data_IF_050456160717
#
_entry.id   IF_050456160717
#
_cell.length_a   1.000
_cell.length_b   1.000
_cell.length_c   1.000
_cell.angle_alpha   90.00
_cell.angle_beta   90.00
_cell.angle_gamma   90.00
#
_symmetry.space_group_name_H-M   'P 1'
#
loop_
_entity.id
_entity.type
_entity.pdbx_description
1 polymer ?
#
# COMPACT_ATOMS: atom_id res chain seq x y z
N UNK A 1 -60.90 -15.96 -6.40
CA UNK A 1 -60.43 -15.91 -7.49
C UNK A 1 -59.31 -14.83 -7.90
N UNK A 2 -59.54 -13.61 -7.27
CA UNK A 2 -58.56 -12.24 -7.87
C UNK A 2 -57.71 -12.08 -6.50
N UNK A 3 -58.08 -12.78 -5.42
CA UNK A 3 -56.88 -12.11 -4.42
C UNK A 3 -55.83 -13.37 -4.08
N UNK A 4 -56.37 -14.51 -4.31
CA UNK A 4 -55.19 -15.95 -4.08
C UNK A 4 -54.14 -15.60 -4.99
N UNK A 5 -54.55 -15.17 -6.13
CA UNK A 5 -53.16 -15.29 -7.58
C UNK A 5 -52.57 -13.86 -7.33
N UNK A 6 -52.45 -13.22 -6.41
CA UNK A 6 -51.90 -11.70 -6.25
C UNK A 6 -50.74 -12.44 -4.87
N UNK A 7 -51.59 -13.07 -3.94
CA UNK A 7 -50.51 -13.90 -2.80
C UNK A 7 -49.67 -14.53 -3.54
N UNK A 8 -50.13 -15.80 -4.36
CA UNK A 8 -49.12 -16.25 -5.29
C UNK A 8 -47.78 -15.82 -5.98
N UNK A 9 -48.78 -14.90 -6.67
CA UNK A 9 -47.26 -13.66 -7.29
C UNK A 9 -46.39 -13.29 -6.10
N UNK A 10 -47.10 -12.71 -5.38
CA UNK A 10 -46.05 -11.89 -3.95
C UNK A 10 -45.38 -12.92 -3.34
N UNK A 11 -45.27 -14.07 -3.58
CA UNK A 11 -44.71 -15.58 -2.43
C UNK A 11 -43.65 -15.79 -3.52
N UNK A 12 -43.93 -15.74 -4.88
CA UNK A 12 -43.28 -15.93 -5.81
C UNK A 12 -41.61 -15.08 -6.34
N UNK A 13 -42.29 -13.76 -6.32
CA UNK A 13 -41.32 -12.72 -6.26
C UNK A 13 -40.83 -12.32 -4.75
N UNK A 14 -41.16 -13.00 -3.87
CA UNK A 14 -39.97 -13.30 -2.74
C UNK A 14 -39.42 -14.32 -2.98
N UNK A 15 -39.26 -15.16 -3.34
CA UNK A 15 -38.29 -16.32 -3.70
C UNK A 15 -37.19 -16.38 -4.53
N UNK A 16 -37.55 -14.86 -5.47
CA UNK A 16 -36.25 -14.03 -6.27
C UNK A 16 -35.39 -13.13 -5.23
N UNK A 17 -35.31 -13.51 -3.74
CA UNK A 17 -34.59 -12.73 -3.43
C UNK A 17 -32.70 -13.14 -3.80
N UNK A 18 -32.40 -12.20 -4.58
CA UNK A 18 -31.11 -11.82 -5.51
C UNK A 18 -30.09 -13.24 -4.61
N UNK A 19 -29.81 -14.31 -5.01
CA UNK A 19 -29.22 -14.95 -4.63
C UNK A 19 -27.57 -14.43 -4.77
N UNK A 20 -27.40 -13.32 -3.77
CA UNK A 20 -25.89 -12.50 -3.47
C UNK A 20 -25.30 -13.92 -2.53
N UNK A 21 -24.34 -14.94 -3.63
CA UNK A 21 -23.78 -16.31 -2.66
C UNK A 21 -23.05 -16.04 -1.52
N UNK A 22 -22.76 -16.61 -0.83
CA UNK A 22 -21.93 -16.92 0.53
C UNK A 22 -21.12 -15.46 0.59
N UNK A 23 -21.17 -15.03 1.78
CA UNK A 23 -19.53 -13.79 1.75
C UNK A 23 -18.54 -14.79 1.56
N UNK A 24 -17.74 -14.56 0.81
CA UNK A 24 -16.09 -14.58 0.58
C UNK A 24 -15.17 -13.19 0.68
N UNK A 25 -13.83 -13.57 0.68
CA UNK A 25 -12.86 -12.57 0.45
C UNK A 25 -11.61 -13.83 0.23
N UNK A 26 -10.73 -13.38 -0.93
CA UNK A 26 -9.56 -13.62 -1.52
C UNK A 26 -8.58 -13.19 0.18
N UNK A 27 -7.49 -14.69 0.38
CA UNK A 27 -6.11 -14.56 1.01
C UNK A 27 -5.34 -14.30 -0.15
N UNK A 28 -3.98 -13.66 0.32
CA UNK A 28 -2.70 -13.66 0.25
C UNK A 28 -1.58 -13.75 0.77
N UNK A 29 -0.78 -14.41 0.65
CA UNK A 29 0.61 -14.69 1.31
C UNK A 29 1.84 -13.90 0.76
N UNK A 30 2.55 -13.08 0.69
CA UNK A 30 3.34 -12.25 0.79
C UNK A 30 5.01 -12.63 0.80
N UNK A 31 5.65 -13.28 0.47
CA UNK A 31 7.29 -13.47 1.04
C UNK A 31 8.34 -12.76 -0.37
N UNK A 32 8.80 -11.81 0.17
CA UNK A 32 9.30 -10.86 -0.43
C UNK A 32 10.84 -10.64 0.12
N UNK A 33 11.70 -10.55 -0.96
CA UNK A 33 13.68 -10.30 -0.72
C UNK A 33 13.81 -9.08 -1.57
N UNK A 34 14.18 -8.04 -1.16
CA UNK A 34 14.24 -6.71 -1.86
C UNK A 34 15.47 -6.23 -1.84
N UNK A 35 16.41 -5.63 -2.78
CA UNK A 35 17.98 -5.48 -2.51
C UNK A 35 17.81 -4.21 -3.16
N UNK A 36 17.93 -3.11 -2.35
CA UNK A 36 17.64 -1.54 -2.77
C UNK A 36 18.95 -1.20 -2.97
N UNK A 37 19.11 -0.47 -4.38
CA UNK A 37 20.42 0.31 -4.40
C UNK A 37 19.73 1.85 -4.43
N UNK A 38 20.09 2.33 -3.06
CA UNK A 38 20.09 3.53 -2.54
C UNK A 38 20.86 4.80 -3.34
N UNK A 39 21.98 4.61 -3.98
CA UNK A 39 22.77 5.43 -4.50
C UNK A 39 22.07 5.72 -6.65
N UNK A 40 21.56 4.38 -6.95
CA UNK A 40 20.76 4.84 -8.11
C UNK A 40 19.23 5.16 -7.69
N UNK A 41 18.66 4.69 -6.33
CA UNK A 41 17.19 4.96 -6.33
C UNK A 41 16.36 3.90 -7.55
N UNK A 42 17.12 2.28 -7.35
CA UNK A 42 16.70 1.27 -7.56
C UNK A 42 16.46 0.16 -6.88
N UNK A 43 16.16 -1.15 -7.25
CA UNK A 43 16.31 -2.07 -6.31
C UNK A 43 15.39 -3.25 -7.16
N UNK A 44 15.76 -4.20 -6.47
CA UNK A 44 15.58 -5.95 -7.16
C UNK A 44 14.73 -6.54 -6.63
N UNK A 45 13.93 -6.66 -7.07
CA UNK A 45 13.30 -7.95 -5.91
C UNK A 45 12.66 -9.05 -6.45
N UNK A 46 12.41 -9.98 -5.40
CA UNK A 46 12.26 -11.54 -5.99
C UNK A 46 10.86 -11.65 -4.84
N UNK A 47 9.52 -12.72 -5.63
CA UNK A 47 8.52 -12.54 -4.57
C UNK A 47 8.15 -13.60 -4.73
N UNK A 48 7.62 -14.73 -3.08
CA UNK A 48 6.37 -15.64 -3.70
C UNK A 48 5.09 -14.92 -3.00
N UNK A 49 4.78 -15.77 -3.33
CA UNK A 49 2.59 -15.02 -3.39
C UNK A 49 1.66 -16.47 -3.56
N UNK A 50 1.22 -17.12 -2.12
CA UNK A 50 0.56 -18.03 -2.03
C UNK A 50 -1.03 -17.47 -1.66
N UNK A 51 -1.19 -17.82 -3.16
CA UNK A 51 -3.08 -17.27 -2.81
C UNK A 51 -4.08 -18.03 -2.90
N UNK A 52 -5.37 -17.76 -2.05
CA UNK A 52 -5.93 -18.49 -2.13
C UNK A 52 -7.40 -18.02 -2.88
N UNK A 53 -8.07 -18.70 -4.27
CA UNK A 53 -9.37 -18.46 -4.45
C UNK A 53 -10.42 -18.80 -3.47
N UNK A 54 -11.10 -17.91 -2.68
CA UNK A 54 -12.01 -18.10 -1.83
C UNK A 54 -13.78 -18.13 -2.73
N UNK A 55 -13.43 -17.35 -3.82
CA UNK A 55 -14.66 -17.46 -4.97
C UNK A 55 -14.88 -18.71 -5.30
N UNK A 56 -16.75 -18.60 -5.67
CA UNK A 56 -17.22 -19.72 -6.38
C UNK A 56 -16.80 -20.52 -7.63
N UNK A 57 -15.78 -19.41 -8.55
CA UNK A 57 -15.32 -19.33 -9.53
C UNK A 57 -14.13 -19.90 -10.20
N UNK A 58 -14.36 -20.67 -11.17
CA UNK A 58 -12.51 -21.36 -11.48
C UNK A 58 -12.00 -19.82 -12.30
N UNK A 59 -10.73 -19.69 -11.56
CA UNK A 59 -9.69 -18.82 -12.41
C UNK A 59 -8.95 -18.65 -13.29
N UNK A 60 -9.33 -18.82 -14.69
CA UNK A 60 -8.28 -18.92 -15.60
C UNK A 60 -7.20 -17.96 -15.72
N UNK A 61 -7.08 -17.05 -15.73
CA UNK A 61 -6.54 -15.72 -15.33
C UNK A 61 -5.89 -15.03 -14.04
N UNK A 62 -5.21 -13.86 -13.82
CA UNK A 62 -4.57 -13.26 -12.66
C UNK A 62 -4.67 -12.03 -13.19
N UNK A 63 -4.58 -10.88 -12.45
CA UNK A 63 -4.42 -9.69 -12.60
C UNK A 63 -3.37 -9.19 -11.36
N UNK A 64 -2.47 -8.71 -11.76
CA UNK A 64 -1.25 -7.76 -11.01
C UNK A 64 -1.47 -6.37 -11.41
N UNK A 65 -1.44 -5.01 -10.17
CA UNK A 65 -1.11 -3.78 -10.51
C UNK A 65 1.00 -3.84 -10.40
N UNK A 66 0.90 -2.66 -11.23
CA UNK A 66 2.00 -1.84 -11.40
C UNK A 66 2.30 -0.89 -11.77
N UNK A 67 1.89 -0.26 -10.44
CA UNK A 67 1.29 0.90 -10.47
C UNK A 67 2.49 2.38 -11.09
N UNK A 68 3.73 1.82 -10.37
CA UNK A 68 4.98 2.99 -10.55
C UNK A 68 4.97 2.79 -12.04
N UNK A 69 4.39 2.00 -12.47
CA UNK A 69 4.18 2.18 -14.47
C UNK A 69 3.44 3.28 -14.71
N UNK A 70 2.48 4.28 -14.11
CA UNK A 70 1.96 5.31 -14.09
C UNK A 70 2.52 6.65 -13.74
N UNK A 71 4.22 6.67 -13.02
CA UNK A 71 5.12 7.70 -13.30
C UNK A 71 6.09 7.72 -14.00
N UNK A 72 5.26 7.60 -15.79
CA UNK A 72 6.03 7.97 -17.03
C UNK A 72 5.53 8.94 -18.04
N UNK A 73 6.29 9.36 -18.58
CA UNK A 73 5.81 10.11 -19.88
C UNK A 73 4.50 8.89 -21.20
N UNK A 74 3.34 9.77 -21.36
CA UNK A 74 2.25 9.03 -21.78
C UNK A 74 1.27 8.36 -21.16
N UNK A 75 1.94 7.63 -19.93
CA UNK A 75 1.34 6.96 -19.21
C UNK A 75 -0.84 7.80 -18.94
N UNK A 76 -1.81 6.75 -18.71
CA UNK A 76 -2.87 7.34 -18.26
C UNK A 76 -2.75 8.64 -17.75
N UNK A 77 -1.98 8.45 -16.52
CA UNK A 77 -1.98 9.48 -15.60
C UNK A 77 -1.75 10.77 -15.97
N UNK A 78 -0.26 10.63 -17.10
CA UNK A 78 0.22 11.72 -17.84
C UNK A 78 -1.09 12.48 -18.34
N UNK A 79 -1.80 11.77 -19.73
CA UNK A 79 -2.27 12.06 -20.20
C UNK A 79 -3.78 12.77 -19.90
N UNK A 80 -4.14 12.28 -18.26
CA UNK A 80 -5.31 12.58 -17.79
C UNK A 80 -4.73 14.14 -17.39
N UNK A 81 -3.86 14.27 -16.73
CA UNK A 81 -3.01 15.50 -16.27
C UNK A 81 -3.21 16.70 -17.45
N UNK A 82 -2.48 16.46 -18.65
CA UNK A 82 -2.77 17.12 -19.54
C UNK A 82 -4.24 17.16 -20.15
N UNK A 83 -5.00 16.16 -20.26
CA UNK A 83 -6.27 17.20 -20.62
C UNK A 83 -6.69 17.62 -19.28
N UNK A 84 -6.34 17.54 -18.02
CA UNK A 84 -7.12 18.06 -17.30
C UNK A 84 -6.42 20.46 -17.72
N UNK A 85 -5.64 20.20 -17.75
CA UNK A 85 -5.01 21.50 -18.15
C UNK A 85 -4.62 22.28 -17.09
N UNK A 86 -4.86 23.43 -16.52
CA UNK A 86 -4.62 24.05 -15.33
C UNK A 86 -5.59 24.00 -14.17
N UNK A 87 -6.66 22.91 -14.58
CA UNK A 87 -7.58 22.43 -13.78
C UNK A 87 -6.94 21.34 -12.99
N UNK A 88 -5.77 20.25 -13.44
CA UNK A 88 -5.25 19.27 -12.73
C UNK A 88 -4.48 19.80 -11.56
N UNK A 89 -4.14 18.83 -10.82
CA UNK A 89 -3.58 18.65 -9.57
C UNK A 89 -2.41 19.15 -9.88
N UNK A 90 -2.06 20.83 -9.09
CA UNK A 90 -1.13 21.55 -8.81
C UNK A 90 0.42 20.75 -8.59
N UNK A 91 0.24 19.72 -7.83
CA UNK A 91 1.67 18.66 -7.69
C UNK A 91 1.75 18.12 -8.84
N UNK A 92 0.98 17.91 -10.05
CA UNK A 92 1.31 17.13 -10.84
C UNK A 92 1.56 18.19 -12.19
N UNK A 93 1.20 19.68 -12.39
CA UNK A 93 1.31 19.79 -13.56
C UNK A 93 1.91 21.28 -12.72
N UNK A 94 2.71 21.82 -14.01
CA UNK A 94 3.40 23.54 -14.08
C UNK A 94 2.42 24.01 -15.04
N UNK A 95 1.26 25.06 -15.37
CA UNK A 95 0.86 26.01 -15.54
C UNK A 95 0.12 25.32 -17.33
N UNK A 96 -0.61 24.04 -16.71
CA UNK A 96 -1.09 23.24 -17.42
C UNK A 96 -0.56 22.24 -18.12
N UNK A 97 0.73 22.17 -18.09
CA UNK A 97 1.64 20.97 -18.55
C UNK A 97 2.21 19.90 -17.55
N UNK A 98 1.91 18.72 -18.13
CA UNK A 98 2.29 17.55 -16.74
C UNK A 98 3.55 17.47 -16.78
N UNK A 99 3.73 17.48 -15.51
CA UNK A 99 5.46 17.11 -14.77
C UNK A 99 5.70 15.94 -15.22
N UNK A 100 4.95 14.73 -15.92
CA UNK A 100 4.84 13.09 -16.26
C UNK A 100 5.51 13.49 -17.57
N UNK A 101 5.28 13.88 -18.15
CA UNK A 101 5.75 14.74 -19.73
C UNK A 101 6.37 14.94 -20.08
N UNK A 102 7.50 15.34 -19.42
CA UNK A 102 8.69 15.40 -18.81
C UNK A 102 10.27 15.04 -18.10
N UNK A 103 9.53 14.08 -17.61
CA UNK A 103 10.21 13.23 -16.45
C UNK A 103 11.28 12.93 -17.15
N UNK A 104 12.47 12.72 -16.88
CA UNK A 104 13.88 11.91 -17.53
C UNK A 104 13.47 10.25 -17.52
N UNK A 105 14.08 9.65 -18.08
CA UNK A 105 14.12 8.29 -18.48
C UNK A 105 14.56 7.68 -17.33
N UNK A 106 15.76 8.11 -16.78
CA UNK A 106 16.15 7.54 -15.60
C UNK A 106 15.40 8.00 -14.08
N UNK A 107 14.42 8.86 -14.12
CA UNK A 107 13.46 9.06 -13.25
C UNK A 107 12.37 8.72 -12.85
N UNK A 108 11.54 7.97 -14.40
CA UNK A 108 10.31 7.73 -14.48
C UNK A 108 10.07 6.77 -13.97
N UNK A 109 9.30 5.95 -12.96
CA UNK A 109 8.76 5.36 -12.52
C UNK A 109 8.63 3.65 -13.13
N UNK A 110 9.14 2.96 -12.78
CA UNK A 110 9.27 0.97 -13.26
C UNK A 110 8.82 0.23 -12.87
N UNK A 111 8.40 -0.96 -12.73
CA UNK A 111 8.16 -2.29 -12.85
C UNK A 111 8.31 -3.25 -13.67
N UNK A 112 9.19 -3.71 -14.13
CA UNK A 112 9.97 -4.89 -15.10
C UNK A 112 9.56 -5.70 -14.83
N UNK A 113 8.85 -6.34 -15.11
CA UNK A 113 8.83 -8.04 -14.44
C UNK A 113 9.26 -8.86 -15.79
N UNK A 114 10.51 -9.50 -15.04
CA UNK A 114 11.39 -10.73 -15.98
C UNK A 114 10.89 -11.71 -16.18
N UNK A 115 9.66 -12.30 -15.29
CA UNK A 115 9.66 -13.59 -15.36
C UNK A 115 8.34 -14.01 -14.18
N UNK A 116 7.10 -14.88 -14.09
CA UNK A 116 6.38 -15.27 -13.67
C UNK A 116 6.12 -16.56 -13.43
N UNK A 117 6.11 -17.38 -12.41
CA UNK A 117 5.79 -18.42 -12.31
C UNK A 117 4.23 -19.43 -11.77
N UNK A 118 4.04 -20.20 -12.28
CA UNK A 118 2.13 -20.91 -11.48
C UNK A 118 2.99 -22.31 -11.09
N UNK A 119 3.36 -22.46 -9.72
CA UNK A 119 3.55 -23.60 -9.31
C UNK A 119 4.48 -24.50 -9.63
N UNK A 120 5.60 -23.35 -10.25
CA UNK A 120 6.97 -23.87 -11.03
C UNK A 120 7.05 -23.62 -12.75
N UNK A 121 5.92 -23.66 -13.08
CA UNK A 121 6.12 -23.64 -14.42
C UNK A 121 5.65 -21.91 -14.78
N UNK A 122 6.37 -21.99 -16.19
CA UNK A 122 6.64 -20.55 -16.50
C UNK A 122 4.87 -20.27 -17.35
N UNK A 123 5.17 -18.67 -16.78
CA UNK A 123 3.44 -18.08 -17.72
C UNK A 123 3.79 -16.96 -18.27
N UNK A 124 2.73 -16.58 -19.43
CA UNK A 124 2.92 -15.99 -20.87
C UNK A 124 2.23 -14.87 -19.31
N UNK A 125 2.04 -13.41 -19.84
CA UNK A 125 1.73 -12.33 -19.36
C UNK A 125 1.66 -11.38 -20.37
N UNK A 126 1.24 -10.56 -20.36
CA UNK A 126 0.65 -9.02 -21.20
C UNK A 126 0.48 -7.78 -20.05
N UNK A 127 1.25 -6.80 -20.69
CA UNK A 127 1.29 -5.71 -19.50
C UNK A 127 0.33 -4.37 -20.31
N UNK A 128 -0.51 -3.65 -19.79
CA UNK A 128 -0.84 -2.50 -20.54
C UNK A 128 -1.07 -1.89 -19.18
N UNK A 129 -0.66 -0.37 -19.34
CA UNK A 129 -0.05 1.01 -18.32
C UNK A 129 0.46 -0.15 -17.25
N UNK A 130 -0.62 0.08 -15.97
CA UNK A 130 -0.10 -0.11 -14.62
C UNK A 130 -1.08 -1.60 -14.55
N UNK A 131 -1.60 -2.24 -15.26
CA UNK A 131 -1.88 -3.33 -15.22
C UNK A 131 -1.42 -5.09 -15.53
N UNK A 132 -0.96 -5.75 -15.13
CA UNK A 132 -0.74 -7.07 -16.12
C UNK A 132 -1.22 -7.99 -15.72
N UNK A 133 -1.75 -8.79 -16.66
CA UNK A 133 -2.71 -9.46 -16.57
C UNK A 133 -1.93 -11.23 -17.32
N UNK A 134 -2.20 -11.64 -16.32
CA UNK A 134 -1.26 -13.05 -16.14
C UNK A 134 -1.92 -14.55 -16.72
N UNK A 135 -1.79 -15.33 -17.61
CA UNK A 135 -2.50 -16.45 -18.39
C UNK A 135 -1.63 -17.82 -17.71
N UNK A 136 -3.13 -18.26 -16.66
CA UNK A 136 -2.04 -19.74 -15.68
C UNK A 136 -2.13 -20.62 -16.58
N UNK A 137 -0.98 -21.26 -16.23
CA UNK A 137 -0.59 -22.64 -16.79
C UNK A 137 -1.63 -23.99 -16.47
N UNK A 138 -2.85 -23.86 -15.08
CA UNK A 138 -3.87 -24.89 -14.64
C UNK A 138 -4.88 -23.42 -14.08
N UNK A 139 -5.70 -23.85 -14.27
CA UNK A 139 -7.17 -23.13 -13.64
C UNK A 139 -6.91 -22.92 -12.32
N UNK A 140 -7.54 -21.90 -11.21
CA UNK A 140 -7.63 -21.75 -9.89
C UNK A 140 -8.81 -22.29 -9.69
N UNK A 141 -9.04 -23.39 -9.21
CA UNK A 141 -10.20 -24.20 -8.77
C UNK A 141 -10.56 -23.05 -7.21
N UNK A 142 -12.62 -22.82 -7.60
CA UNK A 142 -13.09 -22.79 -6.23
C UNK A 142 -12.49 -23.28 -5.10
N UNK A 143 -11.99 -22.68 -3.80
CA UNK A 143 -11.88 -23.08 -2.58
C UNK A 143 -10.54 -23.38 -2.57
N UNK A 144 -9.47 -23.30 -3.85
CA UNK A 144 -8.60 -23.52 -4.34
C UNK A 144 -7.20 -22.74 -3.93
N UNK A 145 -5.66 -23.58 -3.81
CA UNK A 145 -4.74 -22.17 -3.59
C UNK A 145 -3.93 -22.70 -4.74
N UNK A 146 -2.92 -21.50 -5.22
CA UNK A 146 -1.75 -21.58 -6.04
C UNK A 146 -0.40 -20.86 -5.45
N UNK A 147 0.68 -21.04 -5.47
CA UNK A 147 1.74 -20.50 -5.44
C UNK A 147 2.47 -19.65 -6.76
N UNK A 148 2.49 -18.48 -6.80
CA UNK A 148 3.48 -17.54 -7.70
C UNK A 148 4.56 -16.91 -7.23
N UNK A 149 5.33 -17.26 -7.98
CA UNK A 149 6.84 -16.72 -7.77
C UNK A 149 7.37 -15.83 -8.89
N UNK A 150 7.74 -14.76 -8.59
CA UNK A 150 8.20 -13.56 -9.79
C UNK A 150 9.71 -13.01 -9.31
N UNK A 151 10.04 -12.18 -10.18
CA UNK A 151 11.64 -11.55 -9.99
C UNK A 151 10.96 -10.44 -11.08
N UNK A 152 11.54 -9.03 -10.43
CA UNK A 152 11.68 -7.64 -11.12
C UNK A 152 12.57 -6.71 -10.76
N UNK A 153 12.78 -6.20 -11.65
CA UNK A 153 13.60 -4.59 -11.18
C UNK A 153 12.75 -3.55 -11.66
N UNK A 154 13.13 -2.56 -10.54
CA UNK A 154 11.94 -1.17 -10.40
C UNK A 154 13.23 0.32 -10.67
N UNK A 155 12.47 0.87 -10.74
CA UNK A 155 13.28 2.56 -10.81
C UNK A 155 12.17 3.41 -9.66
N UNK A 156 13.05 3.78 -8.75
CA UNK A 156 11.87 4.54 -7.67
C UNK A 156 11.59 5.71 -8.41
N UNK A 157 10.36 5.97 -8.38
CA UNK A 157 10.55 7.25 -9.52
C UNK A 157 10.87 8.22 -8.60
N UNK A 158 11.32 9.41 -9.55
CA UNK A 158 11.23 11.04 -8.93
C UNK A 158 9.94 11.49 -8.35
N UNK A 159 9.72 11.45 -6.98
CA UNK A 159 8.50 12.03 -6.47
C UNK A 159 7.38 12.91 -6.92
N UNK A 160 6.46 12.75 -7.69
CA UNK A 160 5.26 13.36 -8.41
C UNK A 160 4.22 13.29 -7.57
N UNK A 161 3.89 11.90 -6.70
CA UNK A 161 2.61 12.18 -5.99
C UNK A 161 2.67 11.28 -5.23
N UNK A 162 2.53 10.79 -4.10
CA UNK A 162 2.22 9.99 -2.97
C UNK A 162 3.36 8.99 -2.94
N UNK A 163 4.50 8.80 -3.70
CA UNK A 163 5.28 7.37 -3.86
C UNK A 163 6.36 8.11 -4.87
N UNK A 164 7.45 7.54 -4.36
CA UNK A 164 9.07 8.00 -5.09
C UNK A 164 9.97 8.71 -4.71
N UNK A 165 10.60 9.12 -4.71
CA UNK A 165 12.36 9.97 -3.95
C UNK A 165 12.52 11.32 -3.77
N UNK A 166 12.89 11.44 -3.09
CA UNK A 166 13.78 13.18 -2.78
C UNK A 166 12.53 13.72 -3.08
N UNK A 167 11.82 13.99 -1.99
CA UNK A 167 10.55 14.49 -2.00
C UNK A 167 10.48 16.29 -1.13
N UNK A 168 9.75 17.09 -1.56
CA UNK A 168 10.12 18.60 -0.79
C UNK A 168 10.26 18.52 0.54
N UNK A 169 10.23 17.77 1.59
CA UNK A 169 10.64 17.66 2.91
C UNK A 169 12.00 16.99 3.24
N UNK A 170 12.63 16.88 1.82
CA UNK A 170 13.76 15.96 1.86
C UNK A 170 13.75 14.60 2.51
N UNK A 171 12.78 13.83 2.18
CA UNK A 171 13.37 12.41 2.41
C UNK A 171 13.59 11.66 1.50
N UNK A 172 14.49 10.70 1.35
CA UNK A 172 15.19 9.93 0.41
C UNK A 172 14.09 9.03 -0.43
N UNK A 173 13.39 8.30 0.41
CA UNK A 173 12.41 7.88 -0.56
C UNK A 173 11.05 7.20 0.47
N UNK A 174 10.12 7.02 -0.24
CA UNK A 174 8.62 7.03 -0.21
C UNK A 174 8.20 6.01 -0.57
N UNK A 175 8.35 4.91 -0.05
CA UNK A 175 7.84 3.39 -1.05
C UNK A 175 6.79 2.09 -0.95
N UNK A 176 5.65 3.08 -2.05
CA UNK A 176 4.09 3.04 -1.44
C UNK A 176 3.71 2.18 -2.76
N UNK A 177 2.69 1.34 -2.69
CA UNK A 177 2.60 0.84 -4.38
C UNK A 177 3.52 -0.05 -4.91
N UNK A 178 4.46 0.04 -4.33
CA UNK A 178 6.26 -0.38 -4.90
C UNK A 178 6.04 -1.45 -5.69
N UNK A 179 5.53 -2.60 -5.06
CA UNK A 179 5.72 -4.17 -5.38
C UNK A 179 4.47 -4.37 -6.83
N UNK A 180 4.75 -5.81 -6.97
CA UNK A 180 3.33 -5.99 -7.98
C UNK A 180 2.53 -6.84 -7.57
N UNK A 181 1.44 -5.92 -7.11
CA UNK A 181 0.31 -6.51 -5.94
C UNK A 181 -0.84 -6.83 -6.87
N UNK A 182 -1.00 -8.36 -5.98
CA UNK A 182 -2.22 -9.48 -6.85
C UNK A 182 -3.46 -8.16 -7.02
N UNK A 183 -4.51 -7.81 -7.61
CA UNK A 183 -5.76 -7.68 -8.33
C UNK A 183 -6.80 -8.08 -7.29
N UNK A 184 -7.59 -7.25 -6.37
CA UNK A 184 -8.60 -7.91 -6.27
C UNK A 184 -9.72 -8.82 -7.25
N UNK A 185 -9.97 -10.21 -6.62
CA UNK A 185 -11.14 -11.05 -7.04
C UNK A 185 -12.32 -10.91 -6.33
N UNK A 186 -13.21 -10.30 -6.72
CA UNK A 186 -14.45 -9.73 -5.71
C UNK A 186 -15.94 -10.18 -6.59
N UNK A 187 -17.04 -9.52 -6.29
CA UNK A 187 -18.54 -10.20 -6.55
C UNK A 187 -18.28 -9.14 -8.05
N UNK A 188 -17.31 -8.35 -8.40
CA UNK A 188 -17.67 -7.41 -9.13
C UNK A 188 -16.31 -8.02 -10.46
N UNK A 189 -15.49 -9.16 -9.70
CA UNK A 189 -14.88 -9.18 -10.66
C UNK A 189 -13.26 -9.05 -10.33
N UNK A 190 -12.00 -9.07 -11.17
CA UNK A 190 -11.14 -8.53 -11.20
C UNK A 190 -11.40 -6.47 -11.02
N UNK A 191 -10.26 -6.20 -9.89
CA UNK A 191 -10.40 -5.20 -10.05
C UNK A 191 -8.94 -4.40 -10.80
N UNK A 192 -9.44 -4.32 -12.20
CA UNK A 192 -8.39 -3.80 -12.93
C UNK A 192 -8.39 -2.42 -13.28
N UNK A 193 -8.53 -1.55 -12.42
CA UNK A 193 -8.62 0.11 -12.83
C UNK A 193 -7.36 0.54 -13.08
N UNK A 194 -7.16 1.63 -13.93
CA UNK A 194 -5.75 2.01 -13.99
C UNK A 194 -5.34 2.64 -13.08
N UNK A 195 -4.55 3.26 -12.72
CA UNK A 195 -4.01 4.02 -11.53
C UNK A 195 -3.35 5.10 -12.22
N UNK A 196 -4.80 6.37 -11.79
CA UNK A 196 -4.54 7.71 -12.57
C UNK A 196 -4.34 8.85 -11.05
N UNK A 197 -3.94 8.00 -10.00
CA UNK A 197 -4.20 9.42 -8.81
C UNK A 197 -5.25 8.90 -8.02
N UNK A 198 -5.79 7.38 -7.74
CA UNK A 198 -7.30 7.00 -7.18
C UNK A 198 -6.79 5.83 -6.09
N UNK A 199 -7.60 5.77 -4.97
CA UNK A 199 -7.71 4.98 -4.10
C UNK A 199 -7.38 3.28 -4.58
N UNK A 200 -7.10 2.47 -3.61
CA UNK A 200 -6.70 1.32 -3.92
C UNK A 200 -7.50 -0.14 -3.76
N UNK A 201 -7.55 -0.98 -4.35
CA UNK A 201 -8.17 -2.02 -3.64
C UNK A 201 -7.56 -3.55 -3.54
N UNK A 202 -7.64 -4.23 -3.02
CA UNK A 202 -6.56 -5.14 -2.61
C UNK A 202 -7.39 -6.30 -1.66
N UNK A 203 -6.85 -7.57 -1.86
CA UNK A 203 -7.31 -8.80 -1.02
C UNK A 203 -6.07 -8.68 0.05
N UNK A 204 -6.78 -8.95 1.53
CA UNK A 204 -6.20 -9.18 2.78
C UNK A 204 -4.99 -9.53 2.56
N UNK A 205 -4.06 -9.71 3.14
CA UNK A 205 -3.00 -10.26 3.04
C UNK A 205 -1.62 -10.05 4.13
N UNK A 206 -1.11 -11.54 4.08
CA UNK A 206 0.20 -11.04 5.07
C UNK A 206 1.39 -11.41 4.49
N UNK A 207 2.14 -10.48 5.41
CA UNK A 207 3.50 -10.06 4.80
C UNK A 207 4.96 -10.62 5.25
N UNK A 208 5.69 -10.99 4.69
CA UNK A 208 7.04 -11.01 5.41
C UNK A 208 7.53 -10.09 4.07
N UNK A 209 8.56 -9.28 4.77
CA UNK A 209 9.27 -8.87 3.86
C UNK A 209 10.89 -8.22 4.51
N UNK A 210 11.77 -8.54 3.34
CA UNK A 210 13.16 -8.74 3.88
C UNK A 210 13.41 -7.53 2.69
N UNK A 211 14.43 -6.25 3.39
CA UNK A 211 14.57 -5.20 2.64
C UNK A 211 16.04 -5.23 2.96
N UNK A 212 16.76 -4.96 2.14
CA UNK A 212 18.20 -4.86 2.09
C UNK A 212 18.62 -3.62 1.46
N UNK A 213 19.26 -2.64 2.51
CA UNK A 213 19.52 -1.09 1.76
C UNK A 213 20.81 -0.50 2.68
N UNK A 214 21.96 0.04 1.92
CA UNK A 214 22.62 0.94 3.03
C UNK A 214 22.22 0.87 4.37
N UNK A 215 23.31 0.64 5.13
CA UNK A 215 23.13 0.60 6.34
C UNK A 215 22.81 1.77 7.37
N UNK A 216 23.58 2.94 6.48
CA UNK A 216 22.85 4.10 7.18
C UNK A 216 21.82 4.47 7.08
N UNK A 217 20.58 4.14 6.41
CA UNK A 217 19.33 4.16 6.57
C UNK A 217 18.39 3.75 7.29
N UNK A 218 17.60 4.35 8.39
CA UNK A 218 16.22 3.95 9.00
C UNK A 218 15.18 4.00 8.35
N UNK A 219 14.56 2.77 7.95
CA UNK A 219 13.34 2.44 7.05
C UNK A 219 12.09 2.64 8.55
N UNK A 220 10.95 3.36 8.10
CA UNK A 220 9.81 3.40 8.81
C UNK A 220 8.98 2.32 7.97
N UNK A 221 8.06 1.87 8.85
CA UNK A 221 7.03 0.86 7.98
C UNK A 221 6.01 0.16 8.38
N UNK A 222 4.84 -0.19 7.66
CA UNK A 222 3.80 -1.09 8.53
C UNK A 222 4.34 -2.30 8.89
N UNK A 223 3.67 -2.93 9.64
CA UNK A 223 3.87 -3.99 10.38
C UNK A 223 4.90 -4.00 11.39
N UNK A 224 5.43 -5.17 11.76
CA UNK A 224 6.26 -5.36 13.14
C UNK A 224 7.83 -5.55 12.51
N UNK A 225 8.08 -5.29 13.39
CA UNK A 225 9.87 -5.10 12.89
C UNK A 225 10.19 -6.44 13.96
N UNK A 226 11.00 -7.30 13.00
CA UNK A 226 11.12 -8.82 13.34
C UNK A 226 12.95 -8.82 14.14
N UNK A 227 13.73 -7.85 13.44
CA UNK A 227 15.27 -7.58 13.96
C UNK A 227 15.56 -6.24 14.61
N UNK A 228 15.04 -5.79 15.70
CA UNK A 228 15.26 -4.26 15.73
C UNK A 228 16.47 -4.08 16.45
N UNK A 229 17.37 -5.38 16.84
CA UNK A 229 18.35 -5.10 17.56
C UNK A 229 19.47 -5.31 16.52
N UNK A 230 19.35 -5.25 15.54
CA UNK A 230 20.40 -5.66 14.01
C UNK A 230 20.41 -4.44 12.99
N UNK A 231 19.49 -3.48 13.54
CA UNK A 231 18.96 -2.41 12.36
C UNK A 231 19.11 -1.05 13.06
N UNK A 232 18.98 -0.08 12.76
CA UNK A 232 19.37 1.60 13.03
C UNK A 232 18.09 2.16 13.36
N UNK A 233 17.99 3.22 14.27
CA UNK A 233 17.00 3.64 15.43
C UNK A 233 15.88 2.79 15.79
N UNK A 234 15.89 1.77 15.98
CA UNK A 234 14.20 1.17 17.05
C UNK A 234 15.25 0.19 18.29
N UNK A 235 16.21 0.30 18.36
CA UNK A 235 17.13 -0.37 19.62
C UNK A 235 18.36 0.22 19.92
N UNK A 236 18.36 1.59 21.21
CA UNK A 236 19.10 2.19 21.47
C UNK A 236 20.78 1.45 21.80
N UNK A 237 20.59 0.13 22.06
CA UNK A 237 21.57 -0.76 22.22
C UNK A 237 21.92 -1.55 20.76
N UNK A 238 21.39 -1.40 19.70
CA UNK A 238 21.48 -2.31 18.39
C UNK A 238 22.82 -2.63 17.75
N UNK A 239 23.21 -3.79 17.42
CA UNK A 239 24.47 -4.17 16.89
C UNK A 239 24.26 -4.27 15.34
N UNK A 240 24.26 -3.32 14.85
CA UNK A 240 23.95 -3.08 13.47
C UNK A 240 24.88 -4.41 12.61
N UNK A 241 24.03 -5.20 11.69
CA UNK A 241 24.45 -6.41 11.35
C UNK A 241 24.57 -5.66 9.57
N UNK A 242 25.39 -5.54 9.02
CA UNK A 242 25.64 -5.17 7.67
C UNK A 242 26.33 -6.11 6.80
N UNK A 243 26.16 -6.12 5.52
CA UNK A 243 26.59 -7.68 4.67
C UNK A 243 26.72 -6.69 3.06
N UNK A 244 27.86 -6.25 2.77
CA UNK A 244 28.61 -5.49 1.73
C UNK A 244 28.08 -3.99 2.07
N UNK A 245 28.38 -2.90 3.08
CA UNK A 245 27.64 -2.08 3.23
C UNK A 245 25.78 -2.04 3.49
N UNK A 246 25.05 -3.03 3.17
CA UNK A 246 23.70 -3.06 3.16
C UNK A 246 23.32 -3.60 4.85
N UNK A 247 22.51 -2.83 5.66
CA UNK A 247 21.77 -3.68 6.68
C UNK A 247 20.53 -4.93 6.07
N UNK A 248 19.73 -5.63 6.66
CA UNK A 248 18.66 -6.87 6.36
C UNK A 248 17.70 -6.03 7.48
N UNK A 249 16.54 -5.41 7.23
CA UNK A 249 15.67 -5.15 8.07
C UNK A 249 14.47 -6.38 7.53
N UNK A 250 13.91 -6.90 8.64
CA UNK A 250 12.72 -8.03 8.49
C UNK A 250 11.71 -7.60 9.02
N UNK A 251 10.47 -7.63 7.82
CA UNK A 251 9.30 -7.42 8.28
C UNK A 251 7.78 -8.61 8.59
N UNK A 252 7.17 -8.22 9.38
CA UNK A 252 5.98 -9.16 9.26
C UNK A 252 4.93 -8.37 9.14
N UNK A 253 3.51 -8.93 8.66
CA UNK A 253 2.24 -8.16 9.00
C UNK A 253 1.52 -9.41 8.54
N UNK A 254 0.14 -9.44 9.15
CA UNK A 254 -1.22 -9.73 8.72
C UNK A 254 -2.45 -9.40 8.91
N UNK A 255 -3.05 -9.84 7.63
CA UNK A 255 -4.19 -9.37 7.36
C UNK A 255 -4.55 -8.10 7.01
N UNK A 256 -3.61 -7.56 6.52
CA UNK A 256 -3.28 -5.71 6.22
C UNK A 256 -3.55 -6.01 4.40
N UNK A 257 -4.31 -4.81 3.88
CA UNK A 257 -4.10 -4.80 2.01
C UNK A 257 -3.19 -4.17 1.40
N UNK A 258 -1.98 -4.07 1.98
CA UNK A 258 -0.91 -3.48 1.26
C UNK A 258 0.12 -3.04 2.64
N UNK A 259 1.69 -3.55 2.07
CA UNK A 259 2.78 -3.55 2.38
C UNK A 259 3.44 -1.80 2.48
N UNK A 260 3.82 -0.59 2.87
CA UNK A 260 4.33 0.24 2.68
C UNK A 260 5.43 0.73 3.42
N UNK A 261 6.56 1.34 3.48
CA UNK A 261 7.79 2.01 3.93
C UNK A 261 8.29 3.38 3.51
N UNK A 262 8.88 3.89 4.38
CA UNK A 262 9.80 5.20 3.83
C UNK A 262 11.21 4.91 4.77
N UNK A 263 12.43 5.44 4.00
CA UNK A 263 13.85 5.37 4.54
C UNK A 263 14.46 6.81 4.34
N UNK A 264 15.14 7.15 4.99
CA UNK A 264 16.37 8.01 5.46
C UNK A 264 16.92 7.87 6.34
N UNK A 265 18.38 8.80 5.69
CA UNK A 265 19.38 8.36 6.87
C UNK A 265 19.32 9.19 7.81
N UNK A 266 18.17 10.49 7.87
CA UNK A 266 18.04 11.39 9.44
C UNK A 266 16.77 11.07 9.75
N UNK A 267 16.28 10.10 9.82
CA UNK A 267 15.16 9.72 10.76
C UNK A 267 15.54 9.44 11.88
N UNK A 268 14.95 9.72 12.83
CA UNK A 268 14.89 8.92 14.44
C UNK A 268 13.74 8.34 14.17
N UNK A 269 13.35 7.18 15.14
CA UNK A 269 12.16 6.87 15.61
C UNK A 269 11.90 7.04 17.14
N UNK A 270 11.22 6.86 17.61
CA UNK A 270 10.07 7.31 18.71
C UNK A 270 9.18 6.41 18.82
N UNK A 271 8.97 5.90 19.87
CA UNK A 271 7.74 5.08 20.42
C UNK A 271 7.11 4.82 21.59
N UNK A 272 5.86 4.53 21.68
CA UNK A 272 5.23 4.07 22.55
C UNK A 272 4.28 3.10 22.52
N UNK A 273 3.83 2.66 24.07
CA UNK A 273 2.64 2.14 24.28
C UNK A 273 1.44 2.94 24.47
N UNK A 274 0.21 2.27 23.42
CA UNK A 274 -1.08 3.17 23.57
C UNK A 274 -1.69 2.15 24.37
N UNK A 275 -2.37 2.29 25.80
CA UNK A 275 -3.46 1.58 26.46
C UNK A 275 -4.15 0.69 25.80
N UNK A 276 -4.43 -0.29 25.83
CA UNK A 276 -5.63 -1.48 25.21
C UNK A 276 -5.54 -1.30 23.74
N UNK A 277 -4.38 -0.08 22.71
CA UNK A 277 -4.06 -0.03 21.60
C UNK A 277 -2.89 -0.64 21.48
N UNK A 278 -2.35 -0.27 19.96
CA UNK A 278 -1.18 -0.58 19.50
C UNK A 278 0.29 -0.07 20.22
N UNK A 279 1.56 -0.80 19.91
CA UNK A 279 2.40 0.18 19.57
C UNK A 279 2.33 0.91 18.76
N UNK A 280 2.77 2.14 19.05
CA UNK A 280 2.96 3.66 18.31
C UNK A 280 4.44 3.70 17.89
N UNK A 281 4.78 3.83 16.38
CA UNK A 281 6.31 4.47 15.73
C UNK A 281 6.02 5.62 15.30
N UNK A 282 6.36 6.66 15.92
CA UNK A 282 7.05 8.20 15.30
C UNK A 282 8.53 7.78 14.32
N UNK A 283 8.47 8.26 12.81
CA UNK A 283 9.30 8.19 11.97
C UNK A 283 9.47 9.46 11.58
N UNK A 284 10.76 10.38 11.85
CA UNK A 284 10.72 11.60 10.97
C UNK A 284 12.23 12.16 10.78
N UNK A 285 12.21 12.86 9.97
CA UNK A 285 13.54 13.57 10.47
C UNK A 285 13.61 14.57 11.17
N UNK A 286 14.53 14.34 12.20
CA UNK A 286 14.73 15.00 13.51
C UNK A 286 15.19 16.70 13.28
N UNK A 287 14.31 17.91 12.80
CA UNK A 287 14.96 19.15 12.80
C UNK A 287 14.25 20.22 12.56
N UNK A 288 14.99 21.50 12.72
CA UNK A 288 13.69 22.47 13.18
C UNK A 288 11.99 22.41 12.90
N UNK A 289 11.94 22.22 11.36
CA UNK A 289 10.33 21.62 11.26
C UNK A 289 9.64 20.68 11.63
N UNK A 290 10.44 19.78 12.78
CA UNK A 290 9.58 18.43 12.32
C UNK A 290 9.45 18.15 14.30
N UNK A 291 9.44 19.65 14.85
CA UNK A 291 9.66 19.65 16.67
C UNK A 291 8.54 19.58 17.50
N UNK A 292 7.44 19.43 16.55
CA UNK A 292 6.14 19.19 17.03
C UNK A 292 5.73 17.65 16.88
N UNK A 293 6.37 16.65 16.38
CA UNK A 293 6.24 15.55 16.56
C UNK A 293 6.58 15.24 17.76
N UNK A 294 7.11 15.63 18.42
CA UNK A 294 7.49 15.25 19.97
C UNK A 294 6.04 15.46 20.77
N UNK A 295 5.43 16.14 20.94
CA UNK A 295 3.76 16.37 21.61
C UNK A 295 2.57 15.83 20.87
N UNK A 296 2.90 15.00 19.82
CA UNK A 296 2.00 13.99 19.36
C UNK A 296 1.47 13.02 20.28
N UNK A 297 2.56 12.75 21.33
CA UNK A 297 1.90 11.17 22.13
C UNK A 297 0.58 11.22 22.24
N UNK A 298 0.76 12.41 23.70
CA UNK A 298 -0.44 12.48 24.28
C UNK A 298 -2.24 12.45 22.85
N UNK A 299 -1.68 13.25 22.39
CA UNK A 299 -3.08 13.19 21.06
C UNK A 299 -3.39 11.72 20.41
N UNK A 300 -2.32 11.06 20.02
CA UNK A 300 -2.65 9.71 19.22
C UNK A 300 -2.95 9.13 20.73
N UNK A 301 -2.56 8.89 21.55
CA UNK A 301 -3.19 7.80 22.57
C UNK A 301 -4.41 8.00 23.26
N UNK A 302 -5.11 9.68 23.26
CA UNK A 302 -6.51 9.78 23.25
C UNK A 302 -7.44 9.29 21.71
N UNK A 303 -6.68 9.53 21.06
CA UNK A 303 -7.02 9.38 19.44
C UNK A 303 -7.71 7.93 19.60
N UNK A 304 -6.78 7.07 20.00
CA UNK A 304 -6.68 5.68 19.77
C UNK A 304 -8.10 4.98 20.96
N UNK A 305 -7.81 5.76 22.07
CA UNK A 305 -9.37 5.41 23.38
C UNK A 305 -10.91 6.10 22.80
N UNK A 306 -10.79 7.35 21.55
CA UNK A 306 -12.03 7.30 21.20
C UNK A 306 -12.01 6.78 20.16
N UNK A 307 -11.16 5.97 19.34
CA UNK A 307 -11.29 5.21 18.28
C UNK A 307 -12.46 4.16 18.42
N UNK A 308 -11.01 3.15 19.82
CA UNK A 308 -11.74 2.24 20.12
C UNK A 308 -12.80 1.96 20.40
N UNK A 309 -13.50 3.35 21.50
CA UNK A 309 -15.00 3.22 22.24
C UNK A 309 -16.15 3.51 21.37
N UNK A 310 -15.59 4.19 20.01
CA UNK A 310 -16.88 4.71 19.23
C UNK A 310 -17.07 3.62 17.93
N UNK A 311 -15.81 2.96 17.63
CA UNK A 311 -15.97 2.44 15.89
C UNK A 311 -15.50 1.17 16.05
N UNK A 312 -14.92 0.55 17.72
CA UNK A 312 -14.45 -0.43 17.72
C UNK A 312 -12.96 -0.60 17.80
N UNK A 313 -12.64 -1.99 18.01
CA UNK A 313 -11.48 -1.87 19.06
C UNK A 313 -10.14 -2.51 17.49
N UNK A 314 -9.04 -1.55 17.28
CA UNK A 314 -8.01 -1.49 16.78
C UNK A 314 -7.56 -2.86 16.55
N UNK A 315 -7.09 -3.55 15.87
CA UNK A 315 -7.24 -4.87 15.22
C UNK A 315 -5.38 -4.98 15.45
N UNK A 316 -4.79 -4.39 15.12
CA UNK A 316 -3.35 -4.84 14.98
C UNK A 316 -2.80 -4.24 15.80
N UNK A 317 -1.20 -5.46 16.05
CA UNK A 317 -0.42 -5.10 17.30
C UNK A 317 0.29 -3.56 16.96
N UNK A 318 0.43 -3.04 15.57
CA UNK A 318 1.56 -2.10 15.78
C UNK A 318 0.70 -0.53 15.04
N UNK A 319 1.31 0.64 14.88
CA UNK A 319 0.95 2.00 13.83
C UNK A 319 2.10 2.45 13.93
N UNK A 320 2.77 3.10 12.34
CA UNK A 320 3.65 3.57 12.25
C UNK A 320 3.23 5.16 11.37
N UNK A 321 3.28 6.01 12.04
CA UNK A 321 3.17 7.71 11.69
C UNK A 321 4.42 7.83 10.83
N UNK A 322 4.43 7.82 9.70
CA UNK A 322 6.14 8.04 9.18
C UNK A 322 5.58 9.30 8.16
N UNK A 323 7.10 10.17 8.27
CA UNK A 323 6.92 11.55 7.16
C UNK A 323 7.62 11.14 5.65
N UNK A 324 6.13 11.08 5.01
CA UNK A 324 6.00 10.63 3.73
C UNK A 324 6.72 11.97 2.42
N UNK A 325 6.37 13.29 3.12
CA UNK A 325 6.54 14.48 2.79
C UNK A 325 5.91 14.70 1.09
N UNK A 326 4.41 13.81 1.14
CA UNK A 326 3.68 14.66 0.00
C UNK A 326 2.36 13.96 0.78
N UNK A 327 1.92 14.97 1.24
CA UNK A 327 -0.10 14.81 1.37
C UNK A 327 0.04 14.25 3.10
N UNK A 328 -1.14 13.26 2.78
CA UNK A 328 -1.12 12.18 3.57
C UNK A 328 -1.67 10.65 2.87
N UNK A 329 -1.71 9.78 3.06
CA UNK A 329 -1.71 8.51 2.69
C UNK A 329 -1.65 7.35 3.79
N UNK A 330 -2.68 7.02 3.65
CA UNK A 330 -3.20 5.50 4.28
C UNK A 330 -2.78 4.45 3.78
N UNK A 331 -1.83 3.14 4.64
CA UNK A 331 -1.57 2.24 4.39
C UNK A 331 -1.40 1.41 5.39
N UNK A 332 -1.46 -0.13 5.26
CA UNK A 332 -2.01 -1.49 6.41
C UNK A 332 -0.51 -0.33 7.05
N UNK A 333 -1.21 -0.72 8.49
CA UNK A 333 -0.35 -0.49 9.90
C UNK A 333 0.36 0.69 9.86
N UNK A 334 0.64 1.59 9.07
CA UNK A 334 1.04 2.97 8.76
C UNK A 334 0.14 4.21 7.74
N UNK A 335 1.32 5.73 8.58
CA UNK A 335 0.49 6.60 7.44
C UNK A 335 2.00 7.08 6.68
N UNK A 336 1.65 7.53 5.82
CA UNK A 336 2.69 8.24 5.07
C UNK A 336 2.12 10.07 5.13
N UNK A 337 2.60 10.73 5.63
CA UNK A 337 2.42 11.96 6.03
C UNK A 337 3.43 12.98 5.80
N UNK A 338 2.64 14.30 5.68
CA UNK A 338 4.02 15.77 5.71
C UNK A 338 4.03 15.85 7.56
N UNK A 339 5.14 16.27 7.23
CA UNK A 339 5.76 15.93 8.65
C UNK A 339 6.42 17.68 9.32
N UNK A 340 6.33 18.37 7.69
CA UNK A 340 6.66 19.76 8.36
C UNK A 340 5.56 20.51 8.92
N UNK A 341 4.82 20.00 9.83
CA UNK A 341 3.45 20.76 10.25
C UNK A 341 4.02 21.96 10.68
N UNK A 342 3.23 23.38 10.91
CA UNK A 342 3.21 24.37 11.46
C UNK A 342 2.99 24.36 13.23
N UNK A 343 2.18 23.43 13.54
CA UNK A 343 1.57 23.29 14.71
C UNK A 343 1.13 21.85 14.73
N UNK A 344 0.59 21.70 16.44
CA UNK A 344 -0.11 20.67 17.06
C UNK A 344 -0.79 19.76 16.37
N UNK A 345 -2.05 21.00 15.82
CA UNK A 345 -3.22 20.77 15.36
C UNK A 345 -3.24 20.13 13.74
N UNK A 346 -2.77 20.95 13.30
CA UNK A 346 -2.48 20.68 11.67
C UNK A 346 -1.53 19.15 11.60
N UNK A 347 -0.65 18.95 12.45
CA UNK A 347 0.15 17.11 12.49
C UNK A 347 -1.30 16.57 12.80
N UNK A 348 -1.72 16.65 13.74
CA UNK A 348 -3.15 15.81 14.87
C UNK A 348 -4.24 15.71 13.81
N UNK A 349 -4.21 17.19 13.04
CA UNK A 349 -5.42 16.46 12.07
C UNK A 349 -5.10 15.50 10.56
N UNK A 350 -3.58 15.26 10.19
CA UNK A 350 -3.73 14.72 9.53
C UNK A 350 -3.16 13.14 10.04
N UNK A 351 -2.62 13.09 10.81
CA UNK A 351 -2.60 12.10 11.14
C UNK A 351 -3.76 10.96 11.99
N UNK A 352 -4.77 12.17 12.70
CA UNK A 352 -6.04 11.33 13.16
C UNK A 352 -7.17 10.98 11.88
N UNK A 353 -6.87 11.77 10.36
CA UNK A 353 -7.75 11.58 9.19
C UNK A 353 -6.88 10.36 8.91
N UNK A 354 -5.46 10.19 8.37
CA UNK A 354 -5.42 9.00 7.67
C UNK A 354 -5.03 7.28 8.74
N UNK A 355 -5.16 8.01 10.28
CA UNK A 355 -4.88 6.76 10.87
C UNK A 355 -6.31 6.41 10.76
N UNK A 356 -7.53 7.20 11.21
CA UNK A 356 -9.51 6.40 10.95
C UNK A 356 -9.43 5.78 9.85
N UNK A 357 -8.53 5.74 8.65
CA UNK A 357 -9.17 4.91 7.49
C UNK A 357 -7.81 3.28 8.00
N UNK A 358 -7.60 2.56 9.00
CA UNK A 358 -7.16 1.69 9.92
C UNK A 358 -8.78 1.21 9.72
N UNK A 359 -9.58 1.69 10.24
CA UNK A 359 -11.21 1.21 10.62
C UNK A 359 -11.39 0.97 9.19
N UNK A 360 -11.62 1.96 8.78
CA UNK A 360 -12.54 1.84 6.90
C UNK A 360 -11.39 1.06 6.03
N UNK A 361 -10.78 1.57 5.81
CA UNK A 361 -9.95 0.99 4.31
C UNK A 361 -9.06 -0.30 5.01
N UNK A 362 -8.66 -0.16 6.33
CA UNK A 362 -7.88 -1.58 6.12
C UNK A 362 -8.51 -2.84 7.27
N UNK A 363 -9.53 -2.29 7.79
CA UNK A 363 -10.76 -3.37 8.56
C UNK A 363 -11.84 -3.63 7.69
N UNK A 364 -12.50 -3.00 7.16
CA UNK A 364 -13.97 -2.75 6.48
C UNK A 364 -13.62 -3.28 5.04
N UNK A 365 -12.75 -2.48 4.89
CA UNK A 365 -11.87 -2.92 3.48
C UNK A 365 -13.28 -2.75 2.04
N UNK A 366 -13.60 -1.47 2.24
CA UNK A 366 -14.61 -0.66 0.78
C UNK A 366 -13.94 -1.11 -0.09
N UNK A 367 -14.48 -1.47 -1.45
CA UNK A 367 -13.50 -0.98 -2.74
C UNK A 367 -13.94 0.54 -3.01
N UNK A 368 -12.56 1.02 -2.67
CA UNK A 368 -12.31 2.41 -2.75
C UNK A 368 -12.24 3.18 -3.96
N UNK A 369 -11.99 2.57 -4.89
CA UNK A 369 -12.04 2.93 -6.57
C UNK A 369 -13.32 3.38 -6.49
N UNK A 370 -14.20 2.40 -6.18
CA UNK A 370 -16.20 2.41 -6.48
C UNK A 370 -16.73 3.09 -5.46
N UNK A 371 -16.17 3.44 -4.74
CA UNK A 371 -16.94 3.89 -3.01
C UNK A 371 -15.91 4.62 -2.23
N UNK A 372 -15.46 5.93 -3.08
CA UNK A 372 -14.53 6.26 -2.01
C UNK A 372 -14.89 6.80 -0.61
N UNK A 373 -16.27 7.44 -1.08
CA UNK A 373 -16.80 8.36 0.25
C UNK A 373 -17.25 7.74 1.60
N UNK A 374 -16.78 6.39 1.55
CA UNK A 374 -16.81 5.22 2.75
C UNK A 374 -15.84 5.44 3.69
N UNK A 375 -14.61 5.78 2.99
CA UNK A 375 -13.83 5.55 3.61
C UNK A 375 -13.27 7.09 3.88
N UNK A 376 -13.45 8.01 3.14
CA UNK A 376 -12.90 9.43 3.26
C UNK A 376 -14.28 10.47 3.53
#
# INVERSE_FOLDING_TARGET
MKKSVAILFAFIISQFHAQQGAYYQQSAKYKMDIDVNAEKFTYEGKQTLDYKNNSPDELNVVYFHLYWNAFKPNSMMDQRVAGQGKNGDSRLQKDGVSRLASIPKDQEGAQNIHWIKQNGKILKFEIQETVMKVYLAEPIKPNSSTTFTLEWDAVIPQQIRRSGRNNREGVDMTMTQWYPKIAEYDYDGWATFDYIGREFHAPFSDFDVTIKINKEYVIGAGGILENPSEVKGYDANAKIKADKNKATWKWSAKNILDFAWAADKDYIVKSFDVPQGPKVFLVYQNNDKTKVWEEAQPYITKYYQLMNSHFGKYVYPTYSFIQGGDGGMEYGMCTMILGEANDIEGLMGLMAHEGAHSWYQQILATNEPMRPWMDE
#
